data_IF_771157053118
#
_entry.id   IF_771157053118
#
_cell.length_a   1.000
_cell.length_b   1.000
_cell.length_c   1.000
_cell.angle_alpha   90.00
_cell.angle_beta   90.00
_cell.angle_gamma   90.00
#
_symmetry.space_group_name_H-M   'P 1'
#
loop_
_entity.id
_entity.type
_entity.pdbx_description
1 polymer ?
#
# COMPACT_ATOMS: atom_id res chain seq x y z
N UNK A 1 8.17 -0.20 -5.66
CA UNK A 1 6.97 -0.56 -5.52
C UNK A 1 6.11 -2.16 -5.81
N UNK A 2 7.44 -2.82 -6.48
CA UNK A 2 7.10 -3.78 -7.49
C UNK A 2 6.46 -5.08 -6.78
N UNK A 3 6.40 -5.43 -5.91
CA UNK A 3 6.03 -6.26 -4.71
C UNK A 3 4.28 -6.37 -4.86
N UNK A 4 4.36 -4.80 -4.50
CA UNK A 4 2.78 -4.40 -4.50
C UNK A 4 2.13 -4.29 -5.74
N UNK A 5 3.05 -3.91 -6.72
CA UNK A 5 1.90 -3.80 -7.59
C UNK A 5 1.67 -5.18 -8.66
N UNK A 6 2.55 -6.31 -8.10
CA UNK A 6 2.94 -7.72 -8.84
C UNK A 6 1.73 -8.33 -7.32
N UNK A 7 1.62 -8.35 -6.75
CA UNK A 7 0.46 -9.01 -5.97
C UNK A 7 -0.68 -8.05 -6.46
N UNK A 8 -0.85 -7.09 -6.75
CA UNK A 8 -2.20 -6.68 -6.99
C UNK A 8 -2.73 -7.34 -8.38
N UNK A 9 -1.64 -7.36 -9.28
CA UNK A 9 -1.93 -7.38 -10.49
C UNK A 9 -2.01 -9.41 -10.36
N UNK A 10 -1.23 -9.98 -9.77
CA UNK A 10 -1.67 -11.13 -9.44
C UNK A 10 -3.14 -11.33 -8.90
N UNK A 11 -3.41 -10.60 -7.93
CA UNK A 11 -5.06 -10.81 -7.06
C UNK A 11 -6.34 -10.41 -8.43
N UNK A 12 -5.81 -9.17 -8.97
CA UNK A 12 -6.86 -8.93 -10.44
C UNK A 12 -7.01 -10.66 -11.33
N UNK A 13 -6.00 -10.97 -11.37
CA UNK A 13 -5.84 -12.02 -12.49
C UNK A 13 -6.47 -13.14 -12.08
N UNK A 14 -6.35 -13.33 -10.63
CA UNK A 14 -6.77 -14.40 -10.06
C UNK A 14 -8.21 -14.46 -9.50
N UNK A 15 -8.61 -12.97 -8.90
CA UNK A 15 -10.64 -12.75 -9.33
C UNK A 15 -11.37 -12.71 -10.83
N UNK A 16 -10.44 -12.14 -11.70
CA UNK A 16 -10.52 -12.39 -13.06
C UNK A 16 -11.17 -13.72 -13.38
N UNK A 17 -10.41 -14.58 -13.30
CA UNK A 17 -10.19 -16.07 -13.43
C UNK A 17 -10.79 -17.05 -12.29
N UNK A 18 -11.87 -16.92 -11.39
CA UNK A 18 -12.51 -17.26 -11.07
C UNK A 18 -11.73 -18.57 -9.84
N UNK A 19 -10.26 -18.04 -10.19
CA UNK A 19 -9.22 -19.42 -9.83
C UNK A 19 -9.37 -19.82 -8.17
N UNK A 20 -9.38 -21.25 -7.83
CA UNK A 20 -9.75 -21.89 -6.99
C UNK A 20 -8.71 -21.79 -5.88
N UNK A 21 -7.38 -20.89 -6.03
CA UNK A 21 -6.61 -20.32 -5.01
C UNK A 21 -7.19 -19.38 -4.01
N UNK A 22 -8.44 -18.37 -4.86
CA UNK A 22 -9.10 -17.88 -4.21
C UNK A 22 -9.98 -18.42 -2.69
N UNK A 23 -9.99 -19.57 -2.76
CA UNK A 23 -10.26 -20.41 -1.52
C UNK A 23 -9.36 -20.73 -0.50
N UNK A 24 -8.02 -20.88 -1.00
CA UNK A 24 -7.15 -21.04 0.14
C UNK A 24 -6.38 -19.82 0.68
N UNK A 25 -6.35 -18.18 -0.56
CA UNK A 25 -6.14 -16.63 0.23
C UNK A 25 -7.59 -16.54 1.44
N UNK A 26 -8.66 -16.89 1.55
CA UNK A 26 -9.57 -16.79 2.24
C UNK A 26 -9.44 -17.35 3.71
N UNK A 27 -8.65 -18.64 3.90
CA UNK A 27 -8.38 -19.21 4.95
C UNK A 27 -7.91 -18.09 6.04
N UNK A 28 -8.04 -18.41 7.15
CA UNK A 28 -8.18 -17.66 8.38
C UNK A 28 -6.72 -17.57 8.61
N UNK A 29 -5.86 -18.06 7.97
CA UNK A 29 -3.84 -18.28 8.15
C UNK A 29 -3.62 -16.73 7.46
N UNK A 30 -4.28 -16.64 6.07
CA UNK A 30 -3.71 -15.52 5.39
C UNK A 30 -4.13 -14.12 6.07
N UNK A 31 -5.20 -14.07 6.84
CA UNK A 31 -5.88 -12.84 7.96
C UNK A 31 -4.76 -12.57 8.82
N UNK A 32 -4.02 -13.68 9.98
CA UNK A 32 -3.72 -13.51 10.99
C UNK A 32 -2.07 -13.23 10.16
N UNK A 33 -1.32 -14.29 8.89
CA UNK A 33 -0.28 -14.29 8.38
C UNK A 33 -0.04 -12.78 7.98
N UNK A 34 -0.97 -12.37 7.10
CA UNK A 34 -0.91 -10.71 6.71
C UNK A 34 -0.71 -9.57 7.91
N UNK A 35 -1.70 -9.65 8.42
CA UNK A 35 -1.80 -8.91 9.77
C UNK A 35 -0.16 -8.50 10.63
N UNK A 36 0.30 -10.13 10.90
CA UNK A 36 1.65 -10.02 11.39
C UNK A 36 2.59 -9.57 10.51
N UNK A 37 2.86 -10.26 9.41
CA UNK A 37 3.53 -8.99 8.80
C UNK A 37 3.55 -7.82 8.51
N UNK A 38 2.45 -6.93 8.26
CA UNK A 38 2.50 -5.54 8.37
C UNK A 38 2.61 -4.88 9.57
N UNK A 39 2.46 -6.01 11.03
CA UNK A 39 3.19 -5.24 12.07
C UNK A 39 4.27 -5.50 12.15
N UNK A 40 4.74 -6.54 11.53
CA UNK A 40 6.48 -6.74 11.31
C UNK A 40 7.49 -5.60 10.58
N UNK A 41 6.39 -5.37 9.45
CA UNK A 41 6.66 -4.13 8.59
C UNK A 41 6.78 -2.78 9.14
N UNK A 42 5.85 -2.61 10.23
CA UNK A 42 6.24 -1.42 10.85
C UNK A 42 7.01 -1.12 12.28
N UNK A 43 7.42 -2.34 12.37
CA UNK A 43 8.39 -2.69 13.26
C UNK A 43 9.76 -2.42 12.40
N UNK A 44 9.99 -3.10 11.52
CA UNK A 44 10.82 -3.39 11.03
C UNK A 44 11.45 -1.64 10.44
N UNK A 45 10.17 -0.88 9.69
CA UNK A 45 10.43 0.76 9.48
C UNK A 45 11.06 1.53 10.77
N UNK A 46 10.62 1.56 11.97
CA UNK A 46 11.06 1.86 12.93
C UNK A 46 12.51 1.52 13.14
N UNK A 47 13.05 0.29 13.24
CA UNK A 47 14.48 0.01 13.36
C UNK A 47 15.16 -0.11 12.43
N UNK A 48 15.07 -0.28 11.39
CA UNK A 48 15.69 -0.45 10.27
C UNK A 48 16.02 0.58 8.76
N UNK A 49 15.68 2.67 8.66
CA UNK A 49 15.71 2.99 8.29
C UNK A 49 16.08 2.82 6.90
N UNK A 50 17.90 2.03 6.89
CA UNK A 50 18.01 1.70 5.40
C UNK A 50 17.89 0.76 4.39
N UNK A 51 16.87 -0.08 5.09
CA UNK A 51 15.56 -0.91 4.03
C UNK A 51 14.04 -0.53 4.50
N UNK A 52 13.85 0.71 4.34
CA UNK A 52 12.52 1.11 5.05
C UNK A 52 11.68 1.19 2.69
N UNK A 53 12.36 0.70 1.98
CA UNK A 53 11.71 0.41 0.70
C UNK A 53 11.30 -0.90 0.48
N UNK A 54 12.15 -1.75 1.75
CA UNK A 54 11.66 -2.85 1.24
C UNK A 54 10.44 -3.39 2.45
N UNK A 55 10.59 -2.63 3.33
CA UNK A 55 9.55 -2.86 5.15
C UNK A 55 8.63 -2.21 4.17
N UNK A 56 8.48 -0.44 3.53
CA UNK A 56 7.06 -0.42 3.27
C UNK A 56 6.68 -1.66 1.97
N UNK A 57 7.34 -1.85 1.11
CA UNK A 57 6.58 -3.11 0.10
C UNK A 57 6.34 -4.34 0.95
N UNK A 58 6.85 -4.95 1.57
CA UNK A 58 6.17 -6.17 2.59
C UNK A 58 5.10 -5.97 2.97
N UNK A 59 5.09 -4.46 4.13
CA UNK A 59 3.54 -3.93 4.78
C UNK A 59 2.74 -3.63 3.59
N UNK A 60 2.96 -3.04 2.41
CA UNK A 60 1.68 -2.65 1.25
C UNK A 60 1.22 -4.19 0.99
N UNK A 61 2.19 -5.07 0.87
CA UNK A 61 1.44 -6.09 -0.14
C UNK A 61 0.95 -7.22 1.05
N UNK A 62 1.31 -7.23 2.05
CA UNK A 62 0.75 -7.83 3.65
C UNK A 62 -0.77 -7.47 3.92
N UNK A 63 -0.68 -5.97 4.00
CA UNK A 63 -1.85 -5.19 3.96
C UNK A 63 -3.27 -5.85 3.01
N UNK A 64 -2.44 -5.92 1.80
CA UNK A 64 -3.43 -5.97 0.25
C UNK A 64 -3.79 -7.54 0.78
N UNK A 65 -2.82 -8.69 0.80
CA UNK A 65 -3.21 -10.15 1.44
C UNK A 65 -4.26 -10.27 2.55
N UNK A 66 -3.86 -9.33 3.70
CA UNK A 66 -4.91 -9.61 5.15
C UNK A 66 -6.38 -8.85 4.16
N UNK A 67 -6.14 -7.98 3.76
CA UNK A 67 -7.74 -6.71 3.31
C UNK A 67 -8.36 -8.05 2.18
N UNK A 68 -8.24 -8.46 1.48
CA UNK A 68 -8.55 -9.78 0.43
C UNK A 68 -9.14 -10.42 1.33
N UNK A 69 -8.59 -11.31 2.33
CA UNK A 69 -8.84 -12.46 3.20
C UNK A 69 -9.69 -12.03 3.95
N UNK A 70 -9.78 -10.47 4.94
CA UNK A 70 -10.19 -10.27 5.72
C UNK A 70 -12.07 -10.04 5.77
N UNK A 71 -11.68 -9.29 4.07
CA UNK A 71 -12.79 -8.69 3.47
C UNK A 71 -13.86 -9.71 2.58
N UNK A 72 -12.66 -10.96 2.29
CA UNK A 72 -13.90 -11.52 1.74
C UNK A 72 -14.96 -12.29 1.89
N UNK A 73 -14.33 -12.97 3.46
CA UNK A 73 -15.48 -13.79 4.82
C UNK A 73 -16.73 -12.43 4.79
N UNK A 74 -16.62 -11.14 4.41
CA UNK A 74 -17.47 -9.94 5.08
C UNK A 74 -18.60 -9.48 3.91
N UNK A 75 -18.15 -9.48 2.70
CA UNK A 75 -18.55 -8.70 1.75
C UNK A 75 -19.47 -10.43 0.44
N UNK A 76 -19.86 -9.99 -0.24
CA UNK A 76 -20.66 -10.62 -0.99
C UNK A 76 -19.04 -11.51 -2.19
N UNK A 77 -19.26 -12.57 -2.59
CA UNK A 77 -17.85 -13.15 -3.63
C UNK A 77 -17.78 -12.56 -4.78
N UNK A 78 -19.20 -12.11 -5.19
CA UNK A 78 -18.84 -10.82 -6.53
C UNK A 78 -19.28 -9.51 -6.65
N UNK A 79 -18.42 -9.33 -5.00
CA UNK A 79 -18.33 -7.75 -4.78
C UNK A 79 -17.16 -7.14 -5.94
N UNK A 80 -17.56 -6.13 -6.74
CA UNK A 80 -16.08 -5.84 -7.74
C UNK A 80 -15.23 -5.34 -7.25
N UNK A 81 -15.18 -4.82 -5.55
CA UNK A 81 -14.40 -4.21 -4.77
C UNK A 81 -13.41 -5.46 -4.80
N UNK A 82 -13.03 -6.33 -4.91
CA UNK A 82 -12.16 -7.12 -4.98
C UNK A 82 -11.27 -7.49 -6.22
N UNK A 83 -11.74 -6.48 -7.83
CA UNK A 83 -10.84 -6.55 -9.05
C UNK A 83 -10.44 -5.20 -9.07
N UNK A 84 -11.73 -4.26 -8.89
CA UNK A 84 -11.20 -2.69 -8.81
C UNK A 84 -10.32 -1.95 -7.99
N UNK A 85 -9.92 -2.54 -6.99
CA UNK A 85 -9.41 -2.01 -5.67
C UNK A 85 -7.64 -2.27 -6.28
N UNK A 86 -7.43 -3.78 -6.04
CA UNK A 86 -6.08 -3.86 -6.24
C UNK A 86 -5.67 -2.98 -7.69
N UNK A 87 -6.72 -3.09 -8.97
CA UNK A 87 -5.98 -2.21 -10.32
C UNK A 87 -5.93 -0.96 -10.21
N UNK A 88 -6.92 -0.26 -9.19
CA UNK A 88 -6.37 0.82 -8.84
C UNK A 88 -5.17 1.21 -7.89
N UNK A 89 -4.72 0.42 -7.19
CA UNK A 89 -3.71 0.32 -6.44
C UNK A 89 -2.12 0.26 -7.69
N UNK A 90 -2.60 -0.68 -8.46
CA UNK A 90 -1.42 -0.60 -9.63
C UNK A 90 -1.35 0.47 -10.62
N UNK A 91 -2.59 1.34 -10.79
CA UNK A 91 -2.56 2.77 -11.69
C UNK A 91 -2.05 3.60 -10.86
N UNK A 92 -2.41 3.76 -9.22
CA UNK A 92 -1.76 4.75 -8.42
C UNK A 92 -0.46 4.45 -8.70
N UNK A 93 0.29 3.24 -8.07
CA UNK A 93 1.28 2.88 -7.61
C UNK A 93 2.52 3.34 -9.20
N UNK A 94 2.42 3.08 -9.93
CA UNK A 94 2.58 2.86 -11.29
C UNK A 94 2.69 4.34 -11.63
N UNK A 95 1.54 5.08 -11.52
CA UNK A 95 1.61 6.74 -11.81
C UNK A 95 2.34 7.55 -10.86
N UNK A 96 2.22 7.09 -9.51
CA UNK A 96 3.14 7.80 -9.29
C UNK A 96 4.92 7.25 -8.88
N UNK A 97 5.41 6.14 -9.43
CA UNK A 97 6.32 5.65 -9.61
C UNK A 97 7.24 6.39 -10.98
N UNK A 98 6.00 6.87 -11.87
CA UNK A 98 6.58 7.48 -13.09
C UNK A 98 6.67 8.96 -12.90
N UNK A 99 5.70 9.31 -12.21
CA UNK A 99 5.94 10.88 -12.03
C UNK A 99 7.07 11.53 -11.43
N UNK A 100 7.65 10.71 -9.70
CA UNK A 100 8.66 10.94 -9.27
C UNK A 100 10.03 10.13 -10.38
N UNK A 101 9.99 9.26 -10.98
CA UNK A 101 11.00 9.35 -11.77
C UNK A 101 10.97 9.94 -13.00
N UNK A 102 10.49 10.79 -13.46
CA UNK A 102 10.62 11.91 -14.60
C UNK A 102 10.87 13.50 -13.86
N UNK A 103 10.99 13.40 -12.71
CA UNK A 103 11.12 14.65 -12.51
C UNK A 103 12.57 15.01 -11.66
N UNK A 104 13.31 14.27 -11.99
CA UNK A 104 14.60 14.19 -11.11
C UNK A 104 15.74 15.04 -12.24
N UNK A 105 15.34 15.43 -13.05
CA UNK A 105 15.55 16.32 -14.11
C UNK A 105 15.32 17.77 -14.62
N UNK A 106 13.90 18.18 -13.99
CA UNK A 106 13.06 19.11 -14.40
C UNK A 106 12.45 20.12 -13.05
N UNK A 107 13.16 19.64 -11.43
CA UNK A 107 12.23 20.41 -10.93
C UNK A 107 13.05 21.64 -10.12
N UNK A 108 12.08 22.77 -10.30
CA UNK A 108 12.31 24.18 -9.57
C UNK A 108 12.87 24.12 -8.55
N UNK A 109 13.98 24.95 -8.49
CA UNK A 109 14.53 24.61 -6.67
C UNK A 109 13.49 25.29 -5.89
N UNK A 110 12.19 25.82 -6.23
CA UNK A 110 11.21 26.76 -5.80
C UNK A 110 10.25 25.04 -4.96
N UNK A 111 9.93 24.22 -6.11
CA UNK A 111 9.06 23.18 -5.75
C UNK A 111 9.58 22.01 -4.73
N UNK A 112 11.17 22.07 -4.97
CA UNK A 112 11.91 21.19 -4.10
C UNK A 112 11.62 21.75 -3.09
N UNK A 113 12.14 22.90 -2.60
CA UNK A 113 11.76 23.61 -1.15
C UNK A 113 10.47 23.78 -0.94
N UNK A 114 9.37 23.33 -1.21
CA UNK A 114 7.69 23.14 -0.90
C UNK A 114 7.59 21.95 -0.70
N UNK A 115 8.45 20.36 -1.35
CA UNK A 115 8.13 19.43 -1.06
C UNK A 115 9.39 19.04 -0.06
N UNK A 116 10.15 19.63 0.71
CA UNK A 116 11.37 19.38 1.46
C UNK A 116 10.50 20.06 2.50
N UNK A 117 9.63 21.14 2.55
CA UNK A 117 9.11 21.58 4.00
C UNK A 117 7.55 20.57 3.90
N UNK A 118 6.96 20.04 2.93
CA UNK A 118 5.81 19.33 3.03
C UNK A 118 6.65 18.25 4.09
N UNK A 119 7.81 17.36 3.51
CA UNK A 119 8.59 16.44 4.29
C UNK A 119 8.90 16.59 5.80
N UNK A 120 9.68 17.80 5.36
CA UNK A 120 10.11 18.14 6.78
C UNK A 120 9.30 18.58 7.82
N UNK A 121 7.51 19.04 7.64
CA UNK A 121 6.91 18.95 8.35
C UNK A 121 6.37 17.99 8.79
N UNK A 122 7.00 17.27 10.04
CA UNK A 122 6.57 16.09 10.98
C UNK A 122 5.12 15.40 11.12
N UNK A 123 4.20 16.11 9.98
CA UNK A 123 2.91 16.10 9.92
C UNK A 123 2.08 14.58 10.50
N UNK A 124 2.76 13.76 9.15
CA UNK A 124 2.28 12.51 9.80
C UNK A 124 3.50 11.58 9.62
N UNK A 125 4.22 11.13 10.94
CA UNK A 125 5.26 9.79 10.72
C UNK A 125 4.85 8.72 9.81
N UNK A 126 5.75 8.13 9.48
CA UNK A 126 5.63 6.76 8.27
C UNK A 126 4.31 5.66 9.21
N UNK A 127 4.93 5.53 9.80
CA UNK A 127 4.49 4.25 10.65
C UNK A 127 2.66 4.94 10.84
N UNK A 128 2.24 6.04 11.64
CA UNK A 128 0.56 6.64 11.65
C UNK A 128 0.19 6.46 10.14
N UNK A 129 0.76 6.63 9.27
CA UNK A 129 -0.28 5.87 7.87
C UNK A 129 -0.40 4.49 7.96
N UNK A 130 0.70 3.86 8.45
CA UNK A 130 0.25 2.60 8.30
C UNK A 130 -0.20 2.10 9.37
N UNK A 131 -0.26 2.46 10.30
CA UNK A 131 -1.56 2.29 11.57
C UNK A 131 -3.22 2.40 11.27
N UNK A 132 -3.07 3.87 10.47
CA UNK A 132 -4.12 4.03 9.45
C UNK A 132 -5.02 3.20 8.73
N UNK A 133 -3.74 2.44 7.96
CA UNK A 133 -4.49 1.99 6.56
C UNK A 133 -4.72 0.60 7.56
N UNK A 134 -4.00 -0.07 8.91
CA UNK A 134 -4.67 -0.93 9.49
C UNK A 134 -5.77 -0.83 10.21
N UNK A 135 -6.18 0.66 10.77
CA UNK A 135 -7.26 0.80 11.27
C UNK A 135 -8.56 0.39 10.65
N UNK A 136 -8.23 1.42 8.96
CA UNK A 136 -9.12 1.48 7.40
C UNK A 136 -9.54 -0.51 7.27
N UNK A 137 -8.95 -1.44 7.94
CA UNK A 137 -9.52 -2.55 7.15
C UNK A 137 -10.67 -3.31 8.52
N UNK A 138 -10.26 -2.14 9.61
CA UNK A 138 -11.14 -2.98 10.70
C UNK A 138 -12.47 -2.36 10.71
N UNK A 139 -12.79 -1.46 8.97
CA UNK A 139 -13.85 -0.09 8.83
C UNK A 139 -15.00 -0.56 7.56
N UNK A 140 -15.36 -1.74 7.66
CA UNK A 140 -16.21 -2.15 6.38
C UNK A 140 -17.11 -1.97 5.95
N UNK A 141 -18.32 -0.79 6.72
CA UNK A 141 -18.88 0.01 6.84
C UNK A 141 -18.69 1.57 5.60
N UNK A 142 -17.21 1.44 5.84
CA UNK A 142 -16.52 2.81 4.96
C UNK A 142 -15.59 2.42 4.26
N UNK A 143 -15.97 1.18 3.67
CA UNK A 143 -15.16 0.45 2.65
C UNK A 143 -13.76 1.65 1.82
N UNK A 144 -13.79 3.02 1.60
CA UNK A 144 -13.28 3.58 0.54
C UNK A 144 -12.02 4.16 1.63
N UNK A 145 -12.27 4.30 3.30
CA UNK A 145 -11.20 4.28 3.72
C UNK A 145 -9.78 3.95 3.53
N UNK A 146 -10.31 2.30 3.07
CA UNK A 146 -8.94 1.70 2.57
C UNK A 146 -8.02 1.76 1.60
N UNK A 147 -8.72 1.92 0.18
CA UNK A 147 -8.01 2.77 -0.63
C UNK A 147 -7.62 3.62 -0.68
N UNK A 148 -7.97 4.66 -0.19
CA UNK A 148 -7.57 5.65 0.29
C UNK A 148 -5.91 6.16 0.99
N UNK A 149 -6.25 5.30 2.53
CA UNK A 149 -5.45 5.30 3.34
C UNK A 149 -3.78 4.49 2.64
N UNK A 150 -4.36 3.72 1.75
CA UNK A 150 -3.05 2.97 0.89
C UNK A 150 -2.41 4.41 -0.08
N UNK A 151 -3.29 4.91 -0.90
CA UNK A 151 -3.23 5.57 -1.73
C UNK A 151 -2.02 6.61 -1.03
N UNK A 152 -2.44 7.83 -0.09
CA UNK A 152 -1.90 8.83 1.34
C UNK A 152 -0.36 7.90 1.19
N UNK A 153 -0.49 6.67 1.69
CA UNK A 153 1.19 5.59 2.31
C UNK A 153 1.93 5.83 1.14
N UNK A 154 1.62 5.49 -0.06
CA UNK A 154 2.01 5.22 -1.69
C UNK A 154 2.71 6.71 -2.12
N UNK A 155 1.67 7.56 -2.08
CA UNK A 155 2.46 8.92 -2.19
C UNK A 155 3.17 9.22 -1.20
N UNK A 156 2.97 9.19 0.09
CA UNK A 156 4.25 9.69 1.14
C UNK A 156 5.20 9.20 1.70
N UNK A 157 5.41 7.72 0.76
CA UNK A 157 6.34 6.67 0.78
C UNK A 157 7.39 7.47 -0.77
N UNK A 158 6.49 7.93 -1.36
CA UNK A 158 7.42 7.54 -2.92
C UNK A 158 8.09 9.56 -2.50
N UNK A 159 7.56 10.34 -2.10
CA UNK A 159 8.02 11.54 -1.50
C UNK A 159 9.00 11.56 -0.72
N UNK A 160 8.89 9.97 -0.07
CA UNK A 160 10.18 9.72 0.78
C UNK A 160 11.10 10.07 -0.09
N UNK A 161 11.35 8.34 -0.86
CA UNK A 161 12.46 8.13 -1.47
C UNK A 161 13.20 9.11 -2.20
N UNK A 162 11.88 9.70 -3.09
CA UNK A 162 12.92 10.87 -4.40
C UNK A 162 13.71 12.16 -3.19
N UNK A 163 13.18 12.28 -2.09
CA UNK A 163 13.89 13.31 -1.23
C UNK A 163 15.18 12.66 -0.21
N UNK A 164 15.27 11.08 -0.37
CA UNK A 164 16.68 10.49 0.10
C UNK A 164 17.53 10.65 -1.21
N UNK A 165 17.32 10.64 -2.13
CA UNK A 165 18.42 10.22 -3.08
C UNK A 165 18.34 11.62 -4.17
N UNK A 166 18.22 12.73 -3.87
CA UNK A 166 18.96 14.05 -3.95
C UNK A 166 20.13 14.50 -2.59
#
# INVERSE_FOLDING_TARGET
MFIFIALSLALCFLVQTSSPLLNILDEPVFIYSGFALAVSGIAGMMFKKKAAKLWHDVFAGSVLIAWFAYWRSLFNEDSPIFFFFPLYFVFVAAFIELFFTDQDHKTDALTLRQMQALAKHNIVQPWVIMLGVLASLGLPQHYLLYPVSVTLLLIRFALSNYLEHQ
#
